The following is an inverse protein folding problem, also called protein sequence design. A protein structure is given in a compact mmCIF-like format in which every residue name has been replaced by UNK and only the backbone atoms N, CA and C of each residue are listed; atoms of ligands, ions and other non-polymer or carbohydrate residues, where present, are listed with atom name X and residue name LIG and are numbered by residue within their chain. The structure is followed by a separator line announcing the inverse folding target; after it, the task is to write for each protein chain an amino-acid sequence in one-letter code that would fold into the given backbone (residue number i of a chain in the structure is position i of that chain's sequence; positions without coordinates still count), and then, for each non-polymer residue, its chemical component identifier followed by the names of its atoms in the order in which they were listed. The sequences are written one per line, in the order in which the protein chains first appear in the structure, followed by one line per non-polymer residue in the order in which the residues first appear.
data_IF_318186382711
#
_entry.id   IF_318186382711
#
_cell.length_a   1.000
_cell.length_b   1.000
_cell.length_c   1.000
_cell.angle_alpha   90.00
_cell.angle_beta   90.00
_cell.angle_gamma   90.00
#
_symmetry.space_group_name_H-M   'P 1'
#
loop_
_entity.id
_entity.type
_entity.pdbx_description
1 polymer ?
#
# COMPACT_ATOMS: atom_id res chain seq x y z
N UNK A 1 41.72 -28.50 7.81
CA UNK A 1 40.69 -28.38 6.86
C UNK A 1 39.97 -27.20 7.11
N UNK A 2 39.87 -25.82 7.33
CA UNK A 2 38.85 -24.75 8.07
C UNK A 2 38.45 -24.09 6.37
N UNK A 3 37.01 -24.48 6.57
CA UNK A 3 36.39 -23.40 5.33
C UNK A 3 34.88 -23.70 5.94
N UNK A 4 34.92 -22.16 6.51
CA UNK A 4 33.47 -21.78 6.92
C UNK A 4 31.86 -22.49 6.46
N UNK A 5 31.07 -22.64 7.40
CA UNK A 5 29.42 -21.98 5.94
C UNK A 5 29.79 -21.08 5.39
N UNK A 6 29.30 -21.77 4.14
CA UNK A 6 28.65 -20.30 3.20
C UNK A 6 27.25 -19.87 3.77
N UNK A 7 27.10 -18.57 4.53
CA UNK A 7 26.12 -17.58 4.27
C UNK A 7 25.80 -17.28 3.51
N UNK A 8 24.39 -17.96 3.00
CA UNK A 8 23.99 -17.09 1.93
C UNK A 8 23.31 -16.03 2.71
N UNK A 9 24.21 -14.65 2.02
CA UNK A 9 24.04 -13.31 1.79
C UNK A 9 22.32 -13.72 1.13
N UNK A 10 21.25 -13.20 1.92
CA UNK A 10 20.29 -12.72 1.55
C UNK A 10 20.31 -11.28 1.38
N UNK A 11 20.16 -10.80 -0.24
CA UNK A 11 19.98 -10.00 -0.49
C UNK A 11 19.05 -9.43 0.29
N UNK A 12 19.16 -8.62 1.44
CA UNK A 12 18.23 -7.64 2.39
C UNK A 12 18.54 -6.31 1.61
N UNK A 13 17.99 -6.08 0.56
CA UNK A 13 17.07 -5.08 0.02
C UNK A 13 15.97 -5.34 1.09
N UNK A 14 15.98 -4.65 2.01
CA UNK A 14 14.45 -4.86 3.07
C UNK A 14 13.81 -3.29 2.28
N UNK A 15 13.39 -3.51 0.94
CA UNK A 15 11.90 -2.71 0.22
C UNK A 15 11.09 -2.85 1.58
N UNK A 16 11.10 -1.89 2.57
CA UNK A 16 9.87 -1.58 3.57
C UNK A 16 9.08 -1.59 2.66
N UNK A 17 7.76 -2.61 3.19
CA UNK A 17 6.14 -2.75 2.50
C UNK A 17 5.62 -2.87 3.29
N UNK A 18 4.66 -1.45 3.74
CA UNK A 18 3.68 -1.28 4.72
C UNK A 18 2.71 -2.38 4.15
N UNK A 19 2.43 -4.04 5.34
CA UNK A 19 1.43 -4.83 4.83
C UNK A 19 0.44 -4.05 6.04
N UNK A 20 -0.46 -4.09 5.32
CA UNK A 20 -1.95 -3.76 6.03
C UNK A 20 -2.85 -4.92 5.44
N UNK A 21 -3.80 -5.47 6.53
CA UNK A 21 -4.17 -6.30 7.23
C UNK A 21 -5.72 -5.93 7.24
N UNK A 22 -6.82 -6.08 6.84
CA UNK A 22 -8.06 -6.20 6.62
C UNK A 22 -9.07 -7.54 6.70
N UNK A 23 -9.84 -7.20 7.43
CA UNK A 23 -11.05 -7.92 7.28
C UNK A 23 -12.65 -7.52 7.07
N UNK A 24 -13.06 -8.49 6.27
CA UNK A 24 -14.68 -7.92 5.76
C UNK A 24 -15.58 -8.61 6.77
N UNK A 25 -16.68 -7.73 6.96
CA UNK A 25 -17.25 -7.82 8.20
C UNK A 25 -18.55 -8.34 7.84
N UNK A 26 -18.83 -9.19 8.63
CA UNK A 26 -20.33 -10.37 8.50
C UNK A 26 -21.37 -8.79 8.50
N UNK A 27 -22.11 -8.74 7.24
CA UNK A 27 -23.01 -7.97 7.61
C UNK A 27 -22.37 -6.45 5.89
N UNK A 28 -21.52 -6.46 5.18
CA UNK A 28 -20.92 -6.11 4.05
C UNK A 28 -21.28 -5.90 3.01
N UNK A 29 -22.42 -5.09 2.19
CA UNK A 29 -22.84 -6.06 1.27
C UNK A 29 -21.65 -6.14 0.17
N UNK A 30 -21.24 -7.38 -1.10
CA UNK A 30 -20.36 -7.54 -1.86
C UNK A 30 -20.52 -6.07 -2.80
N UNK A 31 -19.28 -5.90 -2.62
CA UNK A 31 -18.58 -4.39 -3.27
C UNK A 31 -17.62 -4.90 -4.14
N UNK A 32 -16.77 -4.11 -5.07
CA UNK A 32 -15.77 -4.10 -5.68
C UNK A 32 -14.37 -4.14 -4.70
N UNK A 33 -13.36 -4.83 -4.66
CA UNK A 33 -12.48 -4.24 -3.89
C UNK A 33 -11.94 -3.43 -4.00
N UNK A 34 -11.68 -2.96 -4.87
CA UNK A 34 -11.33 -1.53 -5.64
C UNK A 34 -11.94 -0.28 -4.62
N UNK A 35 -13.01 -0.36 -4.47
CA UNK A 35 -13.77 0.77 -3.70
C UNK A 35 -13.65 0.33 -2.30
N UNK A 36 -13.47 -1.02 -2.00
CA UNK A 36 -13.33 -1.68 -0.49
C UNK A 36 -12.04 -1.16 0.29
N UNK A 37 -11.07 -1.27 -0.78
CA UNK A 37 -9.49 -0.81 -0.42
C UNK A 37 -9.70 0.66 -0.01
N UNK A 38 -9.94 1.39 -1.17
CA UNK A 38 -10.02 3.02 -0.61
C UNK A 38 -11.09 3.82 0.04
N UNK A 39 -12.33 3.02 0.91
CA UNK A 39 -13.12 3.29 1.91
C UNK A 39 -12.02 2.78 2.84
N UNK A 40 -11.09 1.94 3.36
CA UNK A 40 -10.17 1.23 4.61
C UNK A 40 -9.37 2.02 4.41
N UNK A 41 -8.13 2.72 3.03
CA UNK A 41 -7.11 2.84 3.08
C UNK A 41 -7.34 4.83 3.08
N UNK A 42 -7.29 5.79 3.86
CA UNK A 42 -7.14 6.86 3.19
C UNK A 42 -6.32 7.93 2.70
N UNK A 43 -6.40 8.49 1.48
CA UNK A 43 -5.40 8.86 0.58
C UNK A 43 -4.84 7.94 -0.28
N UNK A 44 -5.76 6.64 -0.57
CA UNK A 44 -5.10 6.15 -1.77
C UNK A 44 -5.89 6.22 -2.81
N UNK A 45 -4.92 6.55 -3.79
CA UNK A 45 -5.58 6.84 -5.26
C UNK A 45 -5.81 5.66 -5.54
N UNK A 46 -6.74 6.01 -6.91
CA UNK A 46 -6.78 4.91 -7.88
C UNK A 46 -6.35 4.56 -8.34
N UNK A 47 -5.25 5.28 -8.86
CA UNK A 47 -3.78 5.08 -9.45
C UNK A 47 -2.90 3.81 -8.99
N UNK A 48 -2.90 4.20 -7.39
CA UNK A 48 -1.98 3.25 -6.68
C UNK A 48 -2.45 2.17 -6.41
N UNK A 49 -4.09 2.00 -6.21
CA UNK A 49 -4.30 0.64 -6.33
C UNK A 49 -4.42 0.20 -6.85
N UNK A 50 -4.67 0.34 -8.81
CA UNK A 50 -4.98 -0.39 -9.72
C UNK A 50 -3.58 -0.97 -9.74
N UNK A 51 -2.42 -0.15 -9.82
CA UNK A 51 -0.71 -0.57 -9.81
C UNK A 51 -0.85 -1.44 -8.96
N UNK A 52 -0.90 -1.49 -7.52
CA UNK A 52 -0.53 -2.16 -6.38
C UNK A 52 -1.53 -3.11 -6.73
N UNK A 53 -2.60 -3.72 -7.34
CA UNK A 53 -3.44 -5.11 -7.87
C UNK A 53 -2.77 -5.61 -8.79
N UNK A 54 -2.27 -4.83 -10.12
CA UNK A 54 -1.51 -5.29 -11.53
C UNK A 54 -0.28 -5.81 -10.81
N UNK A 55 0.53 -5.20 -9.62
CA UNK A 55 1.90 -5.78 -9.28
C UNK A 55 1.57 -7.19 -8.17
N UNK A 56 0.42 -7.69 -7.69
CA UNK A 56 -0.20 -8.56 -6.89
C UNK A 56 0.44 -8.31 -5.72
N UNK A 57 0.32 -6.76 -5.53
CA UNK A 57 0.10 -6.67 -3.78
C UNK A 57 -0.30 -6.66 -3.06
N UNK A 58 -1.78 -6.65 -3.76
CA UNK A 58 -3.37 -6.89 -2.99
C UNK A 58 -3.54 -8.54 -2.58
N UNK A 59 -3.54 -9.49 -1.68
CA UNK A 59 -4.28 -10.54 -1.89
C UNK A 59 -5.62 -10.33 -1.02
N UNK A 60 -6.43 -11.75 -1.38
CA UNK A 60 -7.56 -12.05 -0.61
C UNK A 60 -7.34 -13.01 -0.08
N UNK A 61 -7.35 -13.72 0.97
CA UNK A 61 -7.47 -15.12 1.62
C UNK A 61 -6.06 -15.76 1.28
N UNK A 62 -5.05 -14.97 1.10
CA UNK A 62 -3.42 -15.38 0.42
C UNK A 62 -3.64 -15.49 -1.31
N UNK A 63 -4.52 -15.08 -1.75
CA UNK A 63 -4.74 -15.21 -3.31
C UNK A 63 -4.70 -13.82 -4.22
N UNK A 64 -4.07 -13.93 -5.04
CA UNK A 64 -4.13 -12.59 -5.73
C UNK A 64 -4.90 -12.45 -6.63
N UNK A 65 -6.30 -11.29 -6.56
CA UNK A 65 -7.31 -10.78 -6.93
C UNK A 65 -7.28 -10.12 -7.56
N UNK A 66 -7.89 -9.82 -8.81
CA UNK A 66 -8.43 -8.82 -10.06
C UNK A 66 -9.09 -7.72 -9.33
N UNK A 67 -9.25 -6.25 -9.78
CA UNK A 67 -10.04 -4.82 -9.32
C UNK A 67 -11.35 -4.95 -9.43
N UNK A 68 -12.10 -6.21 -10.25
CA UNK A 68 -13.46 -6.38 -10.45
C UNK A 68 -13.78 -7.72 -9.45
N UNK A 69 -12.41 -8.16 -8.66
CA UNK A 69 -13.28 -9.31 -7.50
C UNK A 69 -14.00 -8.50 -6.35
N UNK A 70 -15.23 -9.35 -6.32
CA UNK A 70 -16.20 -8.88 -4.99
C UNK A 70 -16.37 -9.32 -3.95
N UNK A 71 -16.05 -8.13 -2.99
CA UNK A 71 -15.76 -8.81 -1.93
C UNK A 71 -16.88 -9.59 -0.63
N UNK A 72 -16.51 -10.48 -0.43
CA UNK A 72 -17.36 -11.19 0.63
C UNK A 72 -17.33 -11.13 1.93
N UNK A 73 -18.35 -11.29 3.00
CA UNK A 73 -18.38 -11.21 4.23
C UNK A 73 -17.11 -12.47 4.78
N UNK A 74 -16.35 -12.28 5.69
CA UNK A 74 -15.28 -12.79 6.47
C UNK A 74 -14.00 -13.20 5.19
N UNK A 75 -13.86 -12.31 4.00
CA UNK A 75 -12.72 -12.25 3.32
C UNK A 75 -11.53 -11.33 4.11
N UNK A 76 -10.10 -12.35 4.23
CA UNK A 76 -9.04 -11.43 4.60
C UNK A 76 -8.54 -11.03 3.36
N UNK A 77 -8.48 -9.31 3.37
CA UNK A 77 -8.05 -8.76 2.50
C UNK A 77 -6.23 -8.15 2.87
N UNK A 78 -5.62 -7.88 2.31
CA UNK A 78 -4.10 -8.13 2.47
C UNK A 78 -3.83 -6.91 1.33
N UNK A 79 -3.01 -5.72 1.87
CA UNK A 79 -2.03 -5.11 0.93
C UNK A 79 -1.33 -4.64 1.24
N UNK A 80 -0.09 -4.79 0.63
CA UNK A 80 1.21 -4.18 0.67
C UNK A 80 1.55 -3.27 -0.20
N UNK A 81 2.37 -2.06 0.44
CA UNK A 81 2.45 -0.55 -0.42
C UNK A 81 4.16 -0.79 -0.34
N UNK A 82 4.77 -0.59 -1.04
CA UNK A 82 6.25 0.34 -1.18
C UNK A 82 6.02 1.27 -0.07
N UNK A 83 6.79 1.70 1.13
CA UNK A 83 6.86 3.02 2.15
C UNK A 83 7.59 3.75 0.82
N UNK A 84 6.77 4.59 -0.41
CA UNK A 84 7.94 5.51 -0.59
C UNK A 84 8.06 6.79 0.35
N UNK A 85 9.24 6.64 0.98
CA UNK A 85 9.59 7.60 2.29
C UNK A 85 9.42 9.27 1.78
N UNK A 86 8.62 9.38 0.63
CA UNK A 86 8.67 11.04 -0.21
C UNK A 86 7.26 11.35 1.03
N UNK A 87 7.07 11.90 2.32
CA UNK A 87 7.14 12.85 2.50
C UNK A 87 8.05 14.34 2.40
N UNK A 88 7.39 14.66 0.86
CA UNK A 88 7.98 16.06 0.19
C UNK A 88 7.67 16.65 1.68
N UNK A 89 8.66 17.30 2.60
CA UNK A 89 8.61 18.26 3.28
C UNK A 89 8.78 19.40 2.12
N UNK A 90 7.41 19.98 2.32
CA UNK A 90 7.50 21.30 1.32
C UNK A 90 8.21 22.21 2.27
N UNK A 91 9.46 22.54 1.81
CA UNK A 91 10.45 23.50 2.90
C UNK A 91 9.64 24.62 2.12
N UNK A 92 9.19 25.31 3.14
CA UNK A 92 8.83 26.73 2.99
C UNK A 92 10.00 27.52 2.25
N UNK A 93 10.08 28.08 1.10
CA UNK A 93 10.65 29.06 0.50
C UNK A 93 10.30 30.09 0.99
N UNK A 94 11.46 30.84 1.21
CA UNK A 94 11.08 32.29 2.07
C UNK A 94 10.92 33.07 0.97
N UNK A 95 9.90 33.21 0.51
CA UNK A 95 9.14 34.46 -0.78
C UNK A 95 9.69 35.66 0.07
N UNK A 96 10.14 36.80 -0.44
CA UNK A 96 10.22 38.32 0.13
C UNK A 96 8.95 38.80 -0.47
N UNK A 97 8.44 39.10 0.26
CA UNK A 97 6.93 39.74 0.06
C UNK A 97 6.86 40.81 0.35
N UNK A 98 7.26 41.80 -1.00
CA UNK A 98 6.68 43.22 -0.62
C UNK A 98 5.19 43.69 -0.76
N UNK A 99 4.55 43.65 0.49
CA UNK A 99 3.47 44.34 0.88
C UNK A 99 3.48 45.45 0.59
N UNK A 100 2.79 46.13 -0.35
CA UNK A 100 2.14 47.61 -0.82
C UNK A 100 1.37 48.33 -0.48
N UNK A 101 0.19 47.48 0.21
CA UNK A 101 -0.67 48.21 0.90
C UNK A 101 -1.29 46.80 2.12
N UNK A 102 -2.04 47.57 3.42
CA UNK A 102 -2.90 46.67 4.41
C UNK A 102 -4.16 47.31 3.58
#
# INVERSE_FOLDING_TARGET
MSTEPEILQEENNEEVYERLTFMVDKGQEPMRIDKWVQMRIEGMTRNKLQNGIDAGFLTVNGKVVKSNYKTRPGDEVVYMSYVNPDYTELKPEAMDLNIVYE
#
